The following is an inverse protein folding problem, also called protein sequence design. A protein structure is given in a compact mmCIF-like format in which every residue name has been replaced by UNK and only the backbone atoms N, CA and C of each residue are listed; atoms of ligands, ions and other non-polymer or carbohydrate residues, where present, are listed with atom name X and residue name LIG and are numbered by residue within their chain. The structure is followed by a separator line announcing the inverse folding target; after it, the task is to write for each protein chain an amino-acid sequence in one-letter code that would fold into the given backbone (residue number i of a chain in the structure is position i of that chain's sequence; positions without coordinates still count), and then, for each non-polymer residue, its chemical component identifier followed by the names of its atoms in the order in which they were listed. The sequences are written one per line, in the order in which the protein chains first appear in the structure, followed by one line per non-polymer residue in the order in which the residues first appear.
data_IF_484195137325
#
_entry.id   IF_484195137325
#
_cell.length_a   1.000
_cell.length_b   1.000
_cell.length_c   1.000
_cell.angle_alpha   90.00
_cell.angle_beta   90.00
_cell.angle_gamma   90.00
#
_symmetry.space_group_name_H-M   'P 1'
#
loop_
_entity.id
_entity.type
_entity.pdbx_description
1 polymer ?
#
# COMPACT_ATOMS: atom_id res chain seq x y z
N UNK A 1 -17.57 -24.65 4.49
CA UNK A 1 -18.06 -23.29 3.74
C UNK A 1 -16.08 -22.45 3.84
N UNK A 2 -16.00 -21.89 2.64
CA UNK A 2 -14.89 -20.98 2.53
C UNK A 2 -15.12 -20.00 3.70
N UNK A 3 -13.69 -19.75 4.53
CA UNK A 3 -13.48 -18.70 5.45
C UNK A 3 -13.77 -17.45 4.66
N UNK A 4 -14.67 -16.35 5.05
CA UNK A 4 -14.14 -15.32 4.66
C UNK A 4 -12.74 -14.76 4.96
N UNK A 5 -12.02 -14.10 3.87
CA UNK A 5 -11.21 -13.58 3.85
C UNK A 5 -10.52 -12.23 4.99
N UNK A 6 -9.80 -12.47 5.77
CA UNK A 6 -9.14 -11.64 6.89
C UNK A 6 -8.27 -10.53 6.15
N UNK A 7 -8.39 -9.38 6.99
CA UNK A 7 -7.84 -8.30 6.14
C UNK A 7 -8.00 -7.46 7.44
N UNK A 8 -6.13 -7.25 7.97
CA UNK A 8 -6.17 -6.25 8.92
C UNK A 8 -5.50 -4.83 8.53
N UNK A 9 -5.92 -4.29 9.29
CA UNK A 9 -5.97 -2.51 9.26
C UNK A 9 -5.05 -1.88 10.13
N UNK A 10 -3.97 -1.58 10.19
CA UNK A 10 -3.54 -0.34 11.16
C UNK A 10 -3.73 0.79 11.37
N UNK A 11 -3.62 1.19 12.68
CA UNK A 11 -4.43 2.58 12.43
C UNK A 11 -4.04 3.55 12.07
N UNK A 12 -2.33 3.44 12.15
CA UNK A 12 -1.30 4.76 11.63
C UNK A 12 -1.50 5.81 12.62
N UNK A 13 -0.76 7.09 13.16
CA UNK A 13 -0.05 7.61 13.10
C UNK A 13 -1.65 8.10 14.29
N UNK A 14 -1.83 8.21 15.92
CA UNK A 14 -2.56 8.62 16.60
C UNK A 14 -3.20 10.29 16.41
N UNK A 15 -1.91 11.19 15.78
CA UNK A 15 -2.08 12.48 16.61
C UNK A 15 -2.56 12.98 14.94
N UNK A 16 -2.77 11.79 13.90
CA UNK A 16 -2.80 12.52 12.53
C UNK A 16 -4.24 11.74 12.02
N UNK A 17 -4.27 12.00 10.59
CA UNK A 17 -5.47 11.33 10.19
C UNK A 17 -6.12 9.85 10.01
N UNK A 18 -5.18 9.03 10.66
CA UNK A 18 -4.93 7.37 9.95
C UNK A 18 -6.14 6.85 10.89
N UNK A 19 -6.49 7.01 11.84
CA UNK A 19 -7.73 6.28 13.08
C UNK A 19 -8.61 7.28 12.13
N UNK A 20 -8.83 7.87 11.60
CA UNK A 20 -10.25 8.88 11.42
C UNK A 20 -10.51 7.94 10.07
N UNK A 21 -9.47 7.57 9.00
CA UNK A 21 -9.55 7.36 7.94
C UNK A 21 -9.87 5.87 8.05
N UNK A 22 -9.30 4.95 8.95
CA UNK A 22 -9.49 3.99 9.27
C UNK A 22 -10.93 3.55 9.51
N UNK A 23 -11.39 4.04 10.58
CA UNK A 23 -12.69 3.67 10.91
C UNK A 23 -13.94 4.11 10.11
N UNK A 24 -13.42 5.58 8.89
CA UNK A 24 -14.34 5.68 8.21
C UNK A 24 -14.44 4.56 7.13
N UNK A 25 -13.38 4.11 6.80
CA UNK A 25 -13.34 2.48 5.60
C UNK A 25 -14.40 1.71 6.35
N UNK A 26 -13.79 1.11 7.56
CA UNK A 26 -14.40 0.21 7.87
C UNK A 26 -16.18 0.17 7.95
N UNK A 27 -16.51 1.46 8.44
CA UNK A 27 -18.14 1.69 8.10
C UNK A 27 -18.67 1.80 7.32
N UNK A 28 -17.98 1.56 5.60
CA UNK A 28 -18.37 1.32 4.48
C UNK A 28 -17.70 0.04 3.53
N UNK A 29 -17.30 -0.40 4.60
CA UNK A 29 -16.92 -2.42 3.90
C UNK A 29 -18.05 -2.79 4.08
N UNK A 30 -18.15 -3.77 3.37
CA UNK A 30 -19.04 -4.80 2.81
C UNK A 30 -18.45 -6.26 3.80
N UNK A 31 -19.13 -6.28 5.05
CA UNK A 31 -18.67 -7.15 6.28
C UNK A 31 -19.26 -8.55 5.58
N UNK A 32 -20.14 -8.69 4.65
CA UNK A 32 -20.93 -10.23 3.71
C UNK A 32 -19.08 -10.62 3.42
N UNK A 33 -18.55 -9.73 2.61
CA UNK A 33 -16.95 -10.06 1.83
C UNK A 33 -15.97 -10.67 2.56
N UNK A 34 -15.87 -9.78 3.75
CA UNK A 34 -14.92 -9.70 4.51
C UNK A 34 -14.71 -9.70 6.12
N UNK A 35 -14.08 -10.78 6.35
CA UNK A 35 -13.54 -9.76 8.25
C UNK A 35 -12.42 -8.75 8.14
N UNK A 36 -12.93 -8.07 8.67
CA UNK A 36 -11.85 -7.33 8.71
C UNK A 36 -10.69 -7.05 10.89
N UNK A 37 -9.71 -6.81 10.54
CA UNK A 37 -9.66 -7.06 11.93
C UNK A 37 -8.74 -5.57 12.21
N UNK A 38 -8.83 -4.48 13.09
CA UNK A 38 -8.29 -3.59 13.05
C UNK A 38 -7.37 -3.73 14.59
N UNK A 39 -5.66 -3.51 13.95
CA UNK A 39 -4.84 -3.74 15.18
C UNK A 39 -4.98 -2.11 15.50
N UNK A 40 -5.72 -2.21 17.15
CA UNK A 40 -5.17 -0.72 17.62
C UNK A 40 -5.66 -1.10 18.88
N UNK A 41 -5.11 0.07 20.15
CA UNK A 41 -5.39 0.36 21.00
C UNK A 41 -6.65 0.17 21.63
N UNK A 42 -7.51 -0.29 22.42
CA UNK A 42 -9.24 -0.39 22.36
C UNK A 42 -9.64 1.33 23.11
N UNK A 43 -8.90 1.73 24.36
CA UNK A 43 -9.34 2.59 24.21
C UNK A 43 -9.11 3.68 23.44
N UNK A 44 -8.25 4.17 22.69
CA UNK A 44 -8.25 5.02 21.33
C UNK A 44 -9.06 4.95 20.70
N UNK A 45 -9.66 3.84 19.98
CA UNK A 45 -11.01 3.40 19.58
C UNK A 45 -12.02 4.01 19.96
N UNK A 46 -12.37 3.08 21.48
CA UNK A 46 -13.72 3.28 21.82
C UNK A 46 -13.70 5.27 22.52
N UNK A 47 -12.78 6.41 22.58
CA UNK A 47 -12.63 7.12 22.41
C UNK A 47 -13.15 8.13 21.54
N UNK A 48 -11.95 8.00 20.23
CA UNK A 48 -12.84 8.41 18.58
C UNK A 48 -14.12 8.34 18.78
N UNK A 49 -14.83 6.86 19.13
CA UNK A 49 -16.72 6.56 18.56
C UNK A 49 -17.28 7.75 19.58
N UNK A 50 -16.13 8.04 21.07
CA UNK A 50 -17.42 8.77 22.03
C UNK A 50 -17.10 10.11 21.87
N UNK A 51 -15.94 10.73 21.21
CA UNK A 51 -15.58 12.18 20.67
C UNK A 51 -15.99 12.84 19.40
N UNK A 52 -16.54 11.36 18.56
CA UNK A 52 -17.58 11.65 17.46
C UNK A 52 -18.52 11.12 17.20
N UNK A 53 -19.22 11.05 18.72
CA UNK A 53 -20.99 10.40 18.65
C UNK A 53 -21.58 11.42 17.33
N UNK A 54 -21.89 12.48 16.99
CA UNK A 54 -22.27 13.25 15.89
C UNK A 54 -22.45 12.36 14.51
N UNK A 55 -21.18 11.73 14.23
CA UNK A 55 -21.00 11.45 13.38
C UNK A 55 -21.13 9.95 13.33
N UNK A 56 -21.22 9.21 13.78
CA UNK A 56 -21.42 7.82 14.26
C UNK A 56 -22.62 7.16 14.69
N UNK A 57 -23.32 8.04 14.93
CA UNK A 57 -24.81 8.24 15.41
C UNK A 57 -25.92 8.87 14.88
N UNK A 58 -25.31 9.34 13.67
CA UNK A 58 -27.02 9.25 12.71
C UNK A 58 -27.70 8.62 11.94
N UNK A 59 -29.04 8.47 12.03
CA UNK A 59 -30.10 8.06 12.02
C UNK A 59 -30.02 7.35 10.86
N UNK A 60 -29.42 6.79 9.73
CA UNK A 60 -29.03 6.71 8.88
C UNK A 60 -27.93 5.36 7.78
N UNK A 61 -27.33 5.04 9.39
CA UNK A 61 -26.06 3.64 9.20
C UNK A 61 -26.05 3.46 10.96
N UNK A 62 -26.93 2.46 11.53
CA UNK A 62 -26.11 1.95 12.89
C UNK A 62 -24.77 1.70 12.46
N UNK A 63 -23.98 2.42 13.18
CA UNK A 63 -22.88 1.72 14.18
C UNK A 63 -22.20 0.01 13.79
N UNK A 64 -21.50 -0.40 12.77
CA UNK A 64 -21.14 -2.37 12.42
C UNK A 64 -20.87 -2.49 14.43
N UNK A 65 -21.41 -3.42 14.68
CA UNK A 65 -20.77 -4.41 15.93
C UNK A 65 -19.28 -4.00 16.18
N UNK A 66 -18.77 -3.40 16.91
CA UNK A 66 -17.06 -3.56 17.24
C UNK A 66 -16.88 -4.25 18.13
N UNK A 67 -16.12 -5.88 17.77
CA UNK A 67 -15.96 -6.72 18.76
C UNK A 67 -14.48 -6.42 19.05
N UNK A 68 -14.29 -5.99 20.62
CA UNK A 68 -12.98 -6.21 21.65
C UNK A 68 -12.58 -7.18 21.54
N UNK A 69 -11.36 -7.46 21.32
CA UNK A 69 -10.81 -8.89 21.32
C UNK A 69 -9.01 -8.57 21.71
N UNK A 70 -8.63 -9.53 22.70
CA UNK A 70 -7.08 -9.45 23.01
C UNK A 70 -6.11 -10.76 22.38
N UNK A 71 -7.46 -11.38 21.79
CA UNK A 71 -6.32 -12.97 21.38
C UNK A 71 -7.16 -13.24 19.74
N UNK A 72 -6.32 -13.57 18.56
CA UNK A 72 -6.77 -14.08 17.15
C UNK A 72 -7.37 -15.00 17.19
N UNK A 73 -7.99 -15.90 18.48
CA UNK A 73 -8.91 -16.87 18.69
C UNK A 73 -10.11 -16.25 18.73
N UNK A 74 -10.94 -14.83 19.28
CA UNK A 74 -11.76 -14.28 19.48
C UNK A 74 -12.29 -14.09 18.34
N UNK A 75 -11.60 -14.27 16.89
CA UNK A 75 -12.09 -13.12 16.01
C UNK A 75 -13.57 -13.81 15.25
N UNK A 76 -14.63 -12.70 15.07
CA UNK A 76 -15.94 -13.46 14.70
C UNK A 76 -15.84 -12.52 13.30
N UNK A 77 -15.90 -13.88 12.54
CA UNK A 77 -16.59 -13.98 11.00
C UNK A 77 -17.36 -13.03 10.54
N UNK A 78 -17.20 -11.69 9.19
CA UNK A 78 -17.99 -10.88 9.14
C UNK A 78 -18.68 -9.44 10.16
N UNK A 79 -17.72 -9.46 10.92
CA UNK A 79 -17.75 -8.49 12.35
C UNK A 79 -16.74 -7.55 12.27
N UNK A 80 -15.89 -6.61 12.66
CA UNK A 80 -15.50 -5.28 12.64
C UNK A 80 -15.21 -5.96 14.09
N UNK A 81 -13.41 -6.60 13.98
CA UNK A 81 -12.95 -7.06 15.37
C UNK A 81 -11.92 -6.19 15.71
N UNK A 82 -11.59 -5.03 16.61
CA UNK A 82 -10.96 -4.41 17.30
C UNK A 82 -9.49 -5.12 17.93
N UNK A 83 -8.32 -5.91 17.92
CA UNK A 83 -7.78 -6.73 18.15
C UNK A 83 -6.60 -5.30 19.11
N UNK A 84 -6.27 -5.92 20.36
CA UNK A 84 -5.50 -4.51 21.43
C UNK A 84 -3.83 -5.44 20.77
N UNK A 85 -3.40 -3.93 19.93
CA UNK A 85 -2.43 -3.91 19.65
C UNK A 85 -1.18 -3.69 20.75
N UNK A 86 -1.40 -3.17 21.93
CA UNK A 86 -0.89 -2.75 22.58
C UNK A 86 -0.86 -3.18 24.63
N UNK A 87 -0.04 -3.87 24.86
CA UNK A 87 -0.07 -4.57 25.72
C UNK A 87 0.05 -3.67 27.47
N UNK A 88 0.14 -2.43 27.31
CA UNK A 88 0.34 -1.68 28.61
C UNK A 88 -0.35 -0.33 28.49
N UNK A 89 -1.30 -0.39 28.24
CA UNK A 89 -2.31 1.17 28.14
C UNK A 89 -2.63 2.06 29.90
N UNK A 90 -2.23 0.92 30.82
CA UNK A 90 -2.40 1.99 32.45
C UNK A 90 -2.00 3.28 32.60
N UNK A 91 -1.10 3.59 32.37
CA UNK A 91 -0.29 4.87 32.22
C UNK A 91 -0.29 5.98 31.32
N UNK A 92 -0.61 5.48 29.89
CA UNK A 92 -0.64 6.14 28.50
C UNK A 92 -2.14 7.04 28.49
N UNK A 93 -2.18 8.13 28.83
CA UNK A 93 -3.16 9.27 28.46
C UNK A 93 -3.02 9.49 26.64
N UNK A 94 -3.99 8.87 25.97
CA UNK A 94 -3.61 9.39 24.59
C UNK A 94 -4.68 11.18 24.89
N UNK A 95 -4.11 12.09 24.34
CA UNK A 95 -4.71 13.72 24.46
C UNK A 95 -5.16 14.07 23.21
N UNK A 96 -6.67 14.48 23.03
CA UNK A 96 -6.69 15.18 22.04
C UNK A 96 -6.03 16.44 21.43
N UNK A 97 -4.89 17.02 22.86
CA UNK A 97 -4.17 18.05 23.02
C UNK A 97 -2.79 17.68 21.78
N UNK A 98 -2.52 16.53 21.30
CA UNK A 98 -1.55 15.82 20.58
C UNK A 98 -1.82 15.77 19.09
N UNK A 99 -3.36 16.16 18.42
CA UNK A 99 -3.51 16.18 17.26
C UNK A 99 -2.23 17.63 16.61
N UNK A 100 -1.85 16.38 15.40
CA UNK A 100 -1.39 17.52 14.34
C UNK A 100 0.64 18.05 15.06
N UNK A 101 0.77 16.49 16.03
CA UNK A 101 2.37 17.09 16.68
C UNK A 101 2.69 15.50 16.53
N UNK A 102 4.24 15.74 16.44
CA UNK A 102 5.14 14.38 16.40
C UNK A 102 5.65 14.12 18.06
N UNK A 103 5.37 13.10 18.13
CA UNK A 103 5.82 12.51 19.93
C UNK A 103 6.03 10.64 19.59
N UNK A 104 6.94 10.32 20.66
CA UNK A 104 7.57 8.95 20.43
C UNK A 104 5.80 8.09 20.78
N UNK A 105 5.39 8.09 21.56
CA UNK A 105 4.09 7.58 21.65
C UNK A 105 2.90 6.94 20.90
N UNK A 106 3.21 8.49 20.26
CA UNK A 106 2.22 7.93 18.43
C UNK A 106 2.86 7.31 17.75
N UNK A 107 3.97 7.28 17.84
CA UNK A 107 4.69 6.48 16.46
C UNK A 107 5.40 5.03 17.45
N UNK A 108 5.11 4.46 18.68
CA UNK A 108 5.38 3.27 18.91
C UNK A 108 4.34 2.58 18.88
N UNK A 109 2.63 3.96 19.00
CA UNK A 109 1.65 2.95 18.91
C UNK A 109 1.13 2.46 17.28
N UNK A 110 1.85 3.35 16.36
CA UNK A 110 1.73 3.49 14.77
C UNK A 110 2.24 2.33 14.38
N UNK A 111 3.88 1.94 14.90
CA UNK A 111 4.75 0.70 14.62
C UNK A 111 4.18 -0.90 15.52
N UNK A 112 3.58 -0.72 16.63
CA UNK A 112 3.30 -1.37 17.05
C UNK A 112 1.51 -2.12 16.44
N UNK A 113 0.20 -1.15 16.19
CA UNK A 113 -0.11 -1.45 15.49
C UNK A 113 0.10 -2.40 14.16
N UNK A 114 1.39 -1.84 13.16
CA UNK A 114 1.73 -2.22 11.62
C UNK A 114 2.77 -4.15 12.09
N UNK A 115 2.90 -3.91 13.33
CA UNK A 115 3.87 -4.89 14.09
C UNK A 115 2.58 -6.64 13.99
N UNK A 116 1.59 -6.18 14.57
CA UNK A 116 0.45 -7.15 15.51
C UNK A 116 -0.17 -7.53 13.66
N UNK A 117 -0.14 -6.40 12.82
CA UNK A 117 -0.70 -7.04 11.25
C UNK A 117 0.09 -7.96 10.62
N UNK A 118 1.84 -7.04 10.87
CA UNK A 118 2.47 -8.43 10.15
C UNK A 118 2.57 -9.88 10.61
N UNK A 119 2.74 -9.72 12.34
CA UNK A 119 2.22 -10.94 12.57
C UNK A 119 1.10 -11.98 12.19
N UNK A 120 0.22 -11.40 12.54
CA UNK A 120 -1.49 -11.78 11.67
C UNK A 120 -1.31 -12.49 10.27
N UNK A 121 -0.45 -12.00 9.47
CA UNK A 121 -0.30 -12.31 8.00
C UNK A 121 1.10 -13.22 8.34
N UNK A 122 1.89 -13.53 9.03
CA UNK A 122 3.34 -13.87 8.65
C UNK A 122 2.40 -15.63 9.33
N UNK A 123 1.70 -15.03 10.52
CA UNK A 123 0.96 -16.59 11.13
C UNK A 123 -0.06 -17.52 9.58
N UNK A 124 -0.17 -16.61 9.21
CA UNK A 124 -1.97 -16.75 7.95
C UNK A 124 -2.94 -16.57 8.97
N UNK A 125 -3.02 -15.59 9.73
CA UNK A 125 -4.08 -15.58 10.77
C UNK A 125 -5.18 -14.15 9.66
N UNK A 126 -4.58 -13.28 8.97
CA UNK A 126 -5.08 -12.34 7.94
C UNK A 126 -4.08 -13.00 6.70
N UNK A 127 -4.91 -12.69 5.30
CA UNK A 127 -3.95 -12.35 4.62
C UNK A 127 -3.56 -11.19 3.80
N UNK A 128 -4.82 -10.19 4.10
CA UNK A 128 -4.23 -9.00 3.90
C UNK A 128 -3.18 -8.01 5.24
N UNK A 129 -2.54 -6.92 4.91
CA UNK A 129 -2.43 -6.01 5.81
C UNK A 129 -2.55 -4.56 5.18
N UNK A 130 -3.76 -3.58 5.40
CA UNK A 130 -4.16 -2.53 5.22
C UNK A 130 -3.57 -1.23 5.55
N UNK A 131 -2.77 -0.54 5.61
CA UNK A 131 -1.52 0.50 6.43
C UNK A 131 -2.66 1.86 6.60
N UNK A 132 -2.71 2.33 7.50
CA UNK A 132 -3.08 3.96 7.94
C UNK A 132 -1.44 4.59 7.93
N UNK A 133 -1.86 5.57 7.74
CA UNK A 133 -0.65 6.43 7.42
C UNK A 133 0.25 6.69 8.47
N UNK A 134 1.48 6.48 8.54
CA UNK A 134 2.57 6.81 9.57
C UNK A 134 3.34 8.76 9.79
N UNK A 135 3.98 8.61 10.43
CA UNK A 135 4.94 9.91 10.52
C UNK A 135 6.40 9.74 10.97
N UNK A 136 6.91 9.74 9.61
CA UNK A 136 8.44 9.63 9.78
C UNK A 136 8.69 9.95 11.16
N UNK A 137 8.60 11.04 11.26
CA UNK A 137 9.15 11.85 12.60
C UNK A 137 8.69 11.17 13.86
N UNK A 138 7.51 11.22 14.05
CA UNK A 138 6.96 10.07 15.53
C UNK A 138 7.64 8.90 15.52
N UNK A 139 7.49 8.28 14.31
CA UNK A 139 8.68 6.99 14.66
C UNK A 139 9.93 6.89 14.70
N UNK A 140 10.95 7.69 14.41
CA UNK A 140 11.79 8.10 14.45
C UNK A 140 12.39 8.29 15.96
N UNK A 141 11.38 9.61 17.13
CA UNK A 141 10.96 9.55 18.17
C UNK A 141 10.75 8.30 19.05
N UNK A 142 10.31 7.75 18.32
CA UNK A 142 10.05 6.20 18.95
C UNK A 142 11.04 5.07 19.12
N UNK A 143 12.60 5.48 18.65
CA UNK A 143 13.68 4.76 18.41
C UNK A 143 13.00 3.62 17.46
N UNK A 144 12.78 3.81 16.34
CA UNK A 144 12.33 3.06 14.90
C UNK A 144 13.76 3.81 14.00
N UNK A 145 14.54 3.04 13.34
CA UNK A 145 15.26 3.65 12.36
C UNK A 145 15.55 3.34 11.31
N UNK A 146 13.94 2.95 10.63
CA UNK A 146 13.19 3.47 9.58
C UNK A 146 13.21 3.89 8.77
N UNK A 147 13.37 4.61 7.53
CA UNK A 147 12.46 5.72 6.80
C UNK A 147 10.80 5.56 6.35
N UNK A 148 10.31 4.33 6.41
CA UNK A 148 8.84 4.27 6.81
C UNK A 148 8.53 2.71 6.34
N UNK A 149 7.13 2.84 6.13
CA UNK A 149 6.90 1.08 6.21
C UNK A 149 7.24 0.20 5.47
N UNK A 150 7.71 0.09 3.73
CA UNK A 150 8.68 -0.60 2.65
C UNK A 150 9.79 -0.93 3.70
N UNK A 151 10.17 -0.37 3.92
CA UNK A 151 12.01 -0.47 4.35
C UNK A 151 11.61 -1.87 5.55
N UNK A 152 10.61 -1.08 6.64
CA UNK A 152 10.19 -1.80 7.93
C UNK A 152 9.71 -3.48 7.65
N UNK A 153 8.29 -3.01 6.44
CA UNK A 153 7.90 -4.12 6.51
C UNK A 153 8.40 -5.40 5.76
N UNK A 154 10.00 -5.08 4.75
CA UNK A 154 11.18 -6.13 3.99
C UNK A 154 11.94 -6.30 5.21
N UNK A 155 12.07 -5.83 6.57
CA UNK A 155 13.10 -5.93 7.70
C UNK A 155 12.48 -7.02 8.30
N UNK A 156 11.08 -6.68 8.55
CA UNK A 156 10.11 -7.83 9.52
C UNK A 156 10.17 -9.36 8.77
N UNK A 157 10.06 -9.03 7.21
CA UNK A 157 9.58 -10.28 6.43
C UNK A 157 10.89 -10.62 5.79
N UNK A 158 12.00 -10.37 5.79
CA UNK A 158 13.35 -10.90 5.44
C UNK A 158 13.52 -10.74 3.97
N UNK A 159 12.60 -9.81 3.36
CA UNK A 159 12.26 -9.93 1.74
C UNK A 159 13.46 -8.76 1.25
N UNK A 160 14.48 -9.36 0.33
CA UNK A 160 15.64 -8.37 -0.34
C UNK A 160 15.22 -7.46 -0.88
N UNK A 161 13.87 -7.43 -1.77
CA UNK A 161 13.33 -6.47 -2.81
C UNK A 161 12.35 -6.40 -2.70
N UNK A 162 11.43 -5.05 -2.93
CA UNK A 162 9.90 -5.40 -3.47
C UNK A 162 9.61 -3.93 -4.51
N UNK A 163 8.78 -4.39 -4.83
CA UNK A 163 8.41 -3.21 -6.00
C UNK A 163 7.38 -2.47 -5.05
N UNK A 164 6.78 -1.19 -5.20
CA UNK A 164 6.02 -0.02 -4.95
C UNK A 164 5.28 0.47 -6.44
N UNK A 165 4.07 -0.11 -6.15
CA UNK A 165 3.30 0.07 -7.18
C UNK A 165 1.91 0.76 -7.14
N UNK A 166 1.64 1.59 -7.64
CA UNK A 166 0.82 3.27 -7.59
C UNK A 166 -0.66 2.59 -8.85
N UNK A 167 -1.63 2.03 -7.93
CA UNK A 167 -2.74 1.68 -8.68
C UNK A 167 -3.98 2.68 -8.64
N UNK A 168 -4.42 3.20 -9.41
CA UNK A 168 -6.26 3.90 -9.57
C UNK A 168 -6.69 4.10 -11.17
N UNK A 169 -7.62 3.87 -11.34
CA UNK A 169 -8.46 4.08 -12.80
C UNK A 169 -7.85 3.28 -13.50
N UNK A 170 -7.53 2.06 -13.95
CA UNK A 170 -7.08 1.44 -14.82
C UNK A 170 -5.82 1.24 -15.11
N UNK A 171 -5.04 2.31 -14.43
CA UNK A 171 -3.21 2.58 -14.50
C UNK A 171 -2.53 2.15 -13.17
N UNK A 172 -1.99 0.92 -13.56
CA UNK A 172 -1.11 0.81 -12.78
C UNK A 172 0.62 0.65 -12.49
N UNK A 173 1.07 1.81 -11.90
CA UNK A 173 2.82 2.32 -11.89
C UNK A 173 3.60 1.38 -11.06
N UNK A 174 4.80 0.73 -11.71
CA UNK A 174 5.73 0.51 -10.74
C UNK A 174 6.77 1.77 -10.86
N UNK A 175 7.55 1.62 -10.28
CA UNK A 175 8.68 2.32 -10.09
C UNK A 175 10.54 1.59 -10.08
N UNK A 176 11.59 1.74 -11.00
CA UNK A 176 12.53 1.35 -10.90
C UNK A 176 13.58 1.84 -9.01
N UNK A 177 13.21 3.08 -9.17
CA UNK A 177 13.23 4.09 -7.90
C UNK A 177 12.61 4.54 -7.47
N UNK A 178 12.55 4.92 -5.97
CA UNK A 178 11.55 5.53 -5.34
C UNK A 178 12.27 7.14 -4.92
N UNK A 179 13.18 6.75 -3.92
CA UNK A 179 13.14 7.75 -2.86
C UNK A 179 14.51 8.31 -2.85
N UNK A 180 15.03 8.49 -4.24
CA UNK A 180 16.55 8.85 -4.60
C UNK A 180 16.37 10.15 -5.23
N UNK A 181 17.88 10.88 -4.83
CA UNK A 181 18.00 12.33 -5.61
C UNK A 181 18.17 12.07 -7.15
N UNK A 182 17.52 12.51 -7.98
CA UNK A 182 17.44 12.88 -9.44
C UNK A 182 18.56 12.10 -9.85
N UNK A 183 20.13 13.19 -9.72
CA UNK A 183 21.07 13.07 -9.62
C UNK A 183 21.59 11.41 -9.55
N UNK A 184 20.87 10.68 -8.66
CA UNK A 184 21.49 9.39 -8.73
C UNK A 184 20.94 8.48 -9.20
N UNK A 185 19.75 8.50 -9.51
CA UNK A 185 18.97 7.95 -10.13
C UNK A 185 19.56 6.75 -11.18
N UNK A 186 20.28 7.60 -12.64
CA UNK A 186 20.65 6.28 -12.83
C UNK A 186 21.67 5.37 -12.45
N UNK A 187 22.45 5.81 -11.47
CA UNK A 187 23.23 5.06 -10.56
C UNK A 187 23.14 3.75 -9.87
N UNK A 188 21.44 3.94 -9.68
CA UNK A 188 20.64 3.08 -8.72
C UNK A 188 19.91 2.29 -10.37
N UNK A 189 20.01 2.68 -11.77
CA UNK A 189 19.19 1.54 -12.34
C UNK A 189 20.35 0.35 -13.34
N UNK A 190 20.29 -0.35 -12.77
CA UNK A 190 20.98 -1.57 -13.85
C UNK A 190 20.12 -2.74 -13.94
N UNK A 191 20.88 -3.60 -15.32
CA UNK A 191 20.16 -4.76 -15.60
C UNK A 191 19.79 -5.68 -14.38
N UNK A 192 20.21 -5.98 -13.37
CA UNK A 192 19.86 -6.78 -12.31
C UNK A 192 18.22 -6.04 -11.43
N UNK A 193 18.81 -4.64 -11.42
CA UNK A 193 17.49 -4.13 -10.57
C UNK A 193 16.56 -4.36 -11.50
N UNK A 194 16.34 -3.72 -12.81
CA UNK A 194 15.20 -3.94 -13.66
C UNK A 194 14.74 -5.39 -13.83
N UNK A 195 15.58 -6.44 -13.75
CA UNK A 195 15.40 -8.04 -13.89
C UNK A 195 14.69 -8.37 -12.39
N UNK A 196 14.92 -7.45 -11.25
CA UNK A 196 14.03 -8.14 -10.52
C UNK A 196 12.60 -7.64 -9.73
N UNK A 197 12.85 -6.27 -10.26
CA UNK A 197 11.49 -5.66 -10.29
C UNK A 197 10.65 -6.26 -11.53
N UNK A 198 10.95 -7.03 -12.40
CA UNK A 198 10.14 -7.36 -13.48
C UNK A 198 9.44 -9.10 -13.22
N UNK A 199 10.83 -9.51 -12.23
CA UNK A 199 10.18 -10.86 -11.57
C UNK A 199 8.93 -10.67 -10.69
N UNK A 200 9.74 -9.78 -9.83
CA UNK A 200 8.60 -9.21 -8.66
C UNK A 200 6.76 -8.97 -9.13
N UNK A 201 7.00 -8.52 -10.07
CA UNK A 201 5.50 -8.01 -10.94
C UNK A 201 4.84 -9.03 -11.62
N UNK A 202 6.01 -10.08 -11.88
CA UNK A 202 5.49 -11.36 -12.89
C UNK A 202 4.78 -12.22 -11.69
N UNK A 203 5.31 -12.35 -10.34
CA UNK A 203 5.09 -13.17 -9.39
C UNK A 203 3.66 -13.17 -8.90
N UNK A 204 3.70 -11.65 -8.71
CA UNK A 204 2.26 -10.71 -7.95
C UNK A 204 1.31 -11.35 -8.74
N UNK A 205 1.71 -11.21 -10.54
CA UNK A 205 0.19 -11.34 -11.61
C UNK A 205 0.56 -12.61 -11.67
N UNK A 206 1.22 -13.64 -11.36
CA UNK A 206 0.85 -15.05 -11.63
C UNK A 206 0.07 -15.88 -10.03
N UNK A 207 0.39 -15.03 -8.79
CA UNK A 207 -0.50 -15.25 -7.59
C UNK A 207 -1.63 -14.67 -7.40
N UNK A 208 -2.03 -14.00 -8.16
CA UNK A 208 -3.64 -13.25 -7.97
C UNK A 208 -3.97 -12.75 -9.69
N UNK A 209 -3.64 -13.15 -10.91
CA UNK A 209 -4.80 -13.35 -12.30
C UNK A 209 -3.24 -14.31 -12.48
N UNK A 210 -3.92 -15.78 -12.38
CA UNK A 210 -3.28 -16.83 -13.04
C UNK A 210 -3.28 -17.08 -14.29
N UNK A 211 -4.45 -16.54 -15.43
CA UNK A 211 -4.74 -16.66 -16.19
C UNK A 211 -3.94 -15.84 -17.48
N UNK A 212 -3.12 -14.97 -17.03
CA UNK A 212 -2.90 -13.98 -17.56
C UNK A 212 -1.63 -13.53 -17.33
N UNK A 213 -0.77 -13.33 -18.21
CA UNK A 213 0.58 -12.84 -18.53
C UNK A 213 0.57 -11.12 -18.61
N UNK A 214 1.12 -10.95 -17.88
CA UNK A 214 1.53 -9.55 -17.24
C UNK A 214 2.09 -8.57 -18.98
N UNK A 215 1.77 -7.20 -19.04
CA UNK A 215 1.93 -6.34 -20.39
C UNK A 215 2.76 -5.82 -19.47
N UNK A 216 4.11 -5.75 -19.66
CA UNK A 216 4.78 -4.28 -18.66
C UNK A 216 5.58 -4.06 -19.71
N UNK A 217 4.98 -2.13 -19.70
CA UNK A 217 5.81 -1.19 -20.35
C UNK A 217 7.43 -0.75 -19.64
N UNK A 218 8.63 -1.05 -20.20
CA UNK A 218 9.68 0.10 -19.63
C UNK A 218 9.22 1.38 -20.41
N UNK A 219 9.74 2.07 -19.46
CA UNK A 219 9.62 4.11 -19.49
C UNK A 219 11.69 3.58 -20.04
N UNK A 220 12.01 4.60 -20.95
CA UNK A 220 13.07 4.98 -20.90
C UNK A 220 13.56 5.93 -19.90
N UNK A 221 14.87 6.09 -19.55
CA UNK A 221 15.80 7.20 -18.01
C UNK A 221 15.60 8.55 -19.01
N UNK A 222 16.35 8.47 -19.97
CA UNK A 222 16.84 9.77 -20.60
C UNK A 222 15.67 10.02 -21.80
N UNK A 223 14.77 12.02 -21.87
CA UNK A 223 14.30 11.99 -23.04
C UNK A 223 14.62 11.16 -24.59
N UNK A 224 13.19 11.03 -24.66
CA UNK A 224 12.90 10.29 -26.24
C UNK A 224 13.55 8.98 -26.26
N UNK A 225 13.88 8.58 -25.07
CA UNK A 225 14.49 7.24 -24.64
C UNK A 225 15.86 7.10 -25.53
N UNK A 226 16.55 8.21 -24.93
CA UNK A 226 17.72 8.34 -25.48
C UNK A 226 18.38 8.61 -27.05
N UNK A 227 17.17 9.10 -27.44
CA UNK A 227 17.26 8.78 -29.28
C UNK A 227 18.33 8.34 -29.99
N UNK A 228 18.57 7.29 -29.80
CA UNK A 228 19.84 6.65 -30.16
C UNK A 228 21.44 6.66 -29.87
N UNK A 229 20.90 7.58 -28.77
CA UNK A 229 22.19 7.32 -28.48
C UNK A 229 22.69 9.12 -28.17
N UNK A 230 21.80 9.61 -28.53
CA UNK A 230 22.31 11.28 -28.84
C UNK A 230 22.09 11.64 -27.51
N UNK A 231 21.52 11.78 -26.63
CA UNK A 231 20.45 11.48 -25.31
C UNK A 231 21.01 11.23 -24.18
N UNK A 232 21.77 10.32 -23.99
CA UNK A 232 22.27 9.25 -23.49
C UNK A 232 22.33 7.45 -24.08
N UNK A 233 23.14 7.06 -23.28
CA UNK A 233 23.38 5.46 -23.76
C UNK A 233 22.82 4.56 -22.74
N UNK A 234 21.99 5.04 -21.73
CA UNK A 234 21.50 4.14 -20.73
C UNK A 234 20.34 3.04 -21.29
N UNK A 235 19.82 3.13 -22.50
CA UNK A 235 18.97 2.81 -23.01
C UNK A 235 19.48 1.51 -23.57
N UNK A 236 20.90 1.73 -24.49
CA UNK A 236 21.32 0.59 -25.22
C UNK A 236 22.15 -0.13 -24.46
N UNK A 237 22.44 0.78 -23.29
CA UNK A 237 23.47 -0.27 -22.56
C UNK A 237 23.22 -1.04 -21.20
N UNK A 238 22.34 -0.88 -20.66
CA UNK A 238 20.84 -1.13 -19.80
C UNK A 238 19.77 -2.08 -20.46
N UNK A 239 19.03 -1.09 -20.52
CA UNK A 239 17.37 -1.33 -20.89
C UNK A 239 17.42 -2.41 -22.13
N UNK A 240 18.03 -2.46 -23.30
CA UNK A 240 18.06 -3.30 -24.88
C UNK A 240 18.75 -4.96 -24.11
N UNK A 241 19.78 -5.28 -23.58
CA UNK A 241 19.79 -6.01 -22.58
C UNK A 241 18.95 -6.71 -21.65
N UNK A 242 18.14 -6.02 -21.30
CA UNK A 242 16.91 -7.05 -20.25
C UNK A 242 15.99 -6.77 -20.84
N UNK A 243 15.64 -6.41 -22.32
CA UNK A 243 14.73 -6.52 -23.46
C UNK A 243 15.04 -7.55 -24.04
N UNK A 244 16.26 -8.01 -24.34
CA UNK A 244 16.52 -8.81 -25.04
C UNK A 244 16.71 -10.37 -24.22
N UNK A 245 16.66 -10.42 -22.56
CA UNK A 245 16.61 -11.23 -22.04
C UNK A 245 15.09 -11.95 -21.63
N UNK A 246 14.33 -11.11 -21.44
CA UNK A 246 12.73 -11.38 -21.53
C UNK A 246 11.82 -11.43 -22.84
N UNK A 247 12.57 -11.39 -23.80
CA UNK A 247 12.15 -11.69 -25.09
C UNK A 247 11.16 -13.01 -25.41
N UNK A 248 11.75 -14.28 -24.93
CA UNK A 248 11.05 -15.28 -24.90
C UNK A 248 10.75 -15.69 -24.11
N UNK A 249 10.58 -14.92 -22.91
CA UNK A 249 10.15 -15.51 -21.49
C UNK A 249 8.52 -15.46 -21.38
N UNK A 250 8.17 -16.41 -21.52
CA UNK A 250 6.69 -16.85 -21.73
C UNK A 250 6.06 -16.07 -20.40
N UNK A 251 6.21 -15.87 -19.33
CA UNK A 251 5.67 -15.46 -18.44
C UNK A 251 5.69 -13.91 -18.06
N UNK A 252 6.49 -13.28 -19.09
CA UNK A 252 5.99 -11.48 -19.37
C UNK A 252 5.74 -11.42 -20.55
N UNK A 253 5.26 -10.17 -21.02
CA UNK A 253 5.45 -9.55 -22.52
C UNK A 253 5.69 -7.79 -22.10
N UNK A 254 7.21 -7.65 -22.12
CA UNK A 254 7.72 -6.12 -22.17
C UNK A 254 7.90 -5.77 -23.45
N UNK A 255 7.72 -4.68 -23.18
CA UNK A 255 7.39 -3.92 -24.63
C UNK A 255 8.48 -2.34 -23.66
N UNK A 256 8.53 -1.83 -24.79
CA UNK A 256 9.76 -0.63 -24.72
C UNK A 256 11.53 -0.81 -24.93
N UNK A 257 12.01 0.10 -24.50
CA UNK A 257 12.31 1.37 -23.46
C UNK A 257 10.83 2.43 -24.65
N UNK A 258 9.95 3.06 -23.68
CA UNK A 258 9.40 4.14 -24.29
C UNK A 258 9.75 5.74 -24.11
N UNK A 259 9.73 6.69 -24.93
CA UNK A 259 9.49 8.19 -24.20
C UNK A 259 8.02 8.24 -23.55
N UNK A 260 8.48 8.75 -22.18
CA UNK A 260 7.59 8.49 -21.10
C UNK A 260 6.64 9.77 -21.47
N UNK A 261 6.66 11.36 -21.88
CA UNK A 261 6.09 11.99 -22.40
C UNK A 261 5.07 11.80 -23.79
N UNK A 262 5.51 10.61 -24.49
CA UNK A 262 4.77 10.44 -25.51
C UNK A 262 3.92 9.29 -25.61
N UNK A 263 4.06 8.33 -24.18
CA UNK A 263 3.79 7.51 -23.90
C UNK A 263 2.09 7.37 -23.13
N UNK A 264 2.85 8.54 -21.97
CA UNK A 264 1.50 8.89 -21.14
C UNK A 264 -0.11 9.75 -22.40
N UNK A 265 1.19 11.18 -22.93
CA UNK A 265 0.75 11.81 -23.90
C UNK A 265 -0.28 11.07 -24.40
N UNK A 266 0.16 10.11 -25.13
CA UNK A 266 -0.86 8.93 -26.07
C UNK A 266 -2.04 7.97 -25.85
N UNK A 267 -2.17 7.93 -24.23
CA UNK A 267 -2.50 6.95 -23.55
C UNK A 267 -2.30 5.80 -23.59
N UNK A 268 -0.74 5.39 -24.21
CA UNK A 268 -0.63 3.75 -24.29
C UNK A 268 -0.94 2.84 -23.02
N UNK A 269 -0.28 3.63 -22.20
CA UNK A 269 -0.89 2.89 -20.34
C UNK A 269 -2.14 2.57 -20.52
N UNK A 270 -2.63 2.30 -21.08
CA UNK A 270 -4.27 1.54 -21.17
C UNK A 270 -4.01 0.58 -22.46
N UNK A 271 -3.38 0.22 -22.79
CA UNK A 271 -2.98 -1.42 -23.89
C UNK A 271 -1.95 -2.30 -22.79
N UNK A 272 -1.38 -1.90 -21.89
CA UNK A 272 -0.33 -2.34 -20.61
C UNK A 272 -1.29 -2.76 -19.46
N UNK A 273 -0.61 -3.86 -18.68
CA UNK A 273 -1.16 -4.07 -17.18
C UNK A 273 -0.41 -3.15 -16.22
N UNK A 274 1.12 -2.95 -16.72
CA UNK A 274 1.94 -1.94 -16.05
C UNK A 274 2.66 -1.19 -16.47
N UNK A 275 3.11 -0.02 -16.19
CA UNK A 275 3.81 0.99 -16.30
C UNK A 275 4.99 1.37 -15.60
N UNK A 276 6.65 0.23 -16.08
CA UNK A 276 7.67 0.05 -15.23
C UNK A 276 8.34 1.83 -15.54
N UNK A 277 8.46 2.73 -14.48
CA UNK A 277 9.06 3.93 -14.77
C UNK A 277 10.47 3.61 -14.30
N UNK A 278 11.40 4.63 -14.85
CA UNK A 278 12.64 4.95 -13.96
C UNK A 278 12.66 5.48 -12.52
N UNK A 279 11.94 6.75 -12.61
CA UNK A 279 12.41 7.17 -10.99
C UNK A 279 10.66 8.22 -11.10
N UNK A 280 10.49 7.97 -9.83
CA UNK A 280 9.08 8.72 -8.72
C UNK A 280 8.61 9.87 -9.84
N UNK A 281 8.94 10.90 -9.51
CA UNK A 281 8.18 11.87 -10.76
C UNK A 281 7.32 11.45 -12.49
N UNK A 282 8.61 10.90 -13.15
CA UNK A 282 8.31 10.24 -14.52
C UNK A 282 6.78 8.80 -14.40
N UNK A 283 6.62 8.84 -13.10
CA UNK A 283 5.73 7.55 -12.63
C UNK A 283 4.60 8.44 -11.99
N UNK A 284 4.61 8.75 -11.26
CA UNK A 284 3.82 9.54 -10.08
C UNK A 284 3.32 10.77 -10.55
N UNK A 285 3.56 11.64 -11.44
CA UNK A 285 3.39 13.06 -11.82
C UNK A 285 1.94 12.62 -12.90
N UNK A 286 2.34 11.86 -13.89
CA UNK A 286 1.01 11.60 -14.49
C UNK A 286 0.17 10.68 -14.43
N UNK A 287 0.40 9.54 -13.13
CA UNK A 287 -0.17 8.97 -12.38
C UNK A 287 -1.21 9.92 -11.13
N UNK A 288 -0.60 10.59 -10.81
CA UNK A 288 -1.56 11.41 -10.03
C UNK A 288 -2.46 12.39 -10.61
N UNK A 289 -2.27 13.16 -11.92
CA UNK A 289 -2.91 13.39 -12.74
C UNK A 289 -4.29 12.46 -13.08
N UNK A 290 -4.32 11.54 -13.24
CA UNK A 290 -4.96 10.43 -14.11
C UNK A 290 -5.84 10.08 -12.62
N UNK A 291 -5.20 9.39 -11.70
CA UNK A 291 -6.05 8.86 -10.61
C UNK A 291 -6.71 9.58 -9.25
N UNK A 292 -6.56 11.18 -9.57
CA UNK A 292 -7.63 12.80 -9.15
C UNK A 292 -7.54 12.35 -8.03
N UNK A 293 -6.71 11.60 -7.09
CA UNK A 293 -6.84 11.46 -5.37
C UNK A 293 -7.06 9.90 -5.09
N UNK A 294 -7.83 9.03 -6.04
CA UNK A 294 -7.91 7.54 -5.95
C UNK A 294 -6.91 6.56 -5.84
N UNK A 295 -5.54 6.77 -5.53
CA UNK A 295 -4.47 6.08 -6.05
C UNK A 295 -4.62 4.90 -4.74
N UNK A 296 -3.70 3.97 -4.73
CA UNK A 296 -3.46 3.04 -3.98
C UNK A 296 -2.07 2.67 -4.24
N UNK A 297 -1.50 2.79 -3.25
CA UNK A 297 -0.09 2.32 -3.12
C UNK A 297 0.07 0.71 -3.00
N UNK A 298 0.13 -0.12 -3.15
CA UNK A 298 1.05 -1.41 -3.08
C UNK A 298 2.52 -1.92 -3.18
N UNK A 299 2.58 -2.74 -1.93
CA UNK A 299 3.90 -3.38 -1.93
C UNK A 299 3.96 -4.67 -2.71
N UNK A 300 4.63 -4.61 -3.76
CA UNK A 300 5.00 -6.03 -4.39
C UNK A 300 6.11 -6.80 -3.85
N UNK A 301 5.95 -8.46 -3.68
CA UNK A 301 7.06 -8.70 -3.24
C UNK A 301 6.88 -9.07 -1.70
N UNK A 302 5.53 -8.72 -1.19
CA UNK A 302 5.73 -9.36 0.28
C UNK A 302 5.30 -10.82 0.37
N UNK A 303 5.70 -11.55 1.28
CA UNK A 303 4.63 -12.58 1.67
C UNK A 303 3.51 -12.46 2.04
N UNK A 304 2.64 -11.61 1.71
CA UNK A 304 1.42 -11.17 2.11
C UNK A 304 0.84 -10.00 1.37
N UNK A 305 -0.57 -9.44 1.10
CA UNK A 305 -1.25 -8.44 0.50
C UNK A 305 -0.80 -7.30 1.18
N UNK A 306 0.31 -6.48 0.95
CA UNK A 306 -0.07 -4.97 1.55
C UNK A 306 -0.61 -4.15 0.32
N UNK A 307 -1.22 -3.03 1.12
CA UNK A 307 -1.87 -1.96 0.56
C UNK A 307 -1.77 -0.75 1.37
N UNK A 308 -1.71 0.43 1.24
CA UNK A 308 -2.28 1.68 1.69
C UNK A 308 -2.81 2.68 0.79
N UNK A 309 -3.39 3.62 1.29
CA UNK A 309 -3.56 5.32 1.08
C UNK A 309 -2.60 5.69 0.10
N UNK A 310 -2.70 6.50 -1.00
CA UNK A 310 -1.74 7.71 -1.24
C UNK A 310 -1.39 8.73 -0.73
N UNK A 311 -1.99 8.93 0.51
CA UNK A 311 -1.40 10.15 1.54
C UNK A 311 -1.25 9.92 2.41
N UNK A 312 -0.18 11.54 3.49
CA UNK A 312 -0.06 11.47 4.52
C UNK A 312 -0.69 11.44 5.87
N UNK A 313 -0.31 11.72 6.70
CA UNK A 313 -0.81 11.94 8.26
C UNK A 313 -1.22 12.99 8.24
N UNK A 314 -1.71 14.08 7.01
CA UNK A 314 -2.06 15.31 7.00
C UNK A 314 -2.68 15.89 8.55
N UNK A 315 -1.35 16.28 9.13
CA UNK A 315 -1.76 16.84 10.69
C UNK A 315 -2.49 18.22 10.92
N UNK A 316 -2.61 18.80 10.01
CA UNK A 316 -3.24 20.63 9.51
C UNK A 316 -4.92 19.88 10.09
N UNK A 317 -5.32 18.94 9.41
CA UNK A 317 -6.50 18.66 9.71
C UNK A 317 -7.08 16.84 10.87
N UNK A 318 -5.73 16.87 11.41
CA UNK A 318 -6.11 15.80 12.13
C UNK A 318 -7.04 16.60 13.73
N UNK A 319 -7.83 15.17 13.53
CA UNK A 319 -8.97 15.75 14.63
C UNK A 319 -10.14 16.53 14.62
N UNK A 320 -10.23 17.30 13.06
CA UNK A 320 -11.31 17.38 12.65
C UNK A 320 -12.46 16.99 11.89
N UNK A 321 -12.16 15.19 12.12
CA UNK A 321 -13.21 14.39 11.49
C UNK A 321 -13.95 14.92 9.68
N UNK A 322 -12.75 15.44 8.86
CA UNK A 322 -12.97 15.81 7.76
C UNK A 322 -12.13 15.46 6.91
N UNK A 323 -11.28 14.75 7.22
CA UNK A 323 -10.45 13.96 6.39
C UNK A 323 -11.29 12.99 5.12
N UNK A 324 -11.19 12.67 3.85
CA UNK A 324 -11.40 11.86 3.23
C UNK A 324 -10.81 10.58 3.19
N UNK A 325 -11.62 9.50 3.24
CA UNK A 325 -11.08 8.50 3.20
C UNK A 325 -11.32 7.22 2.45
N UNK A 326 -11.66 8.24 0.84
CA UNK A 326 -11.61 6.94 -0.63
C UNK A 326 -10.36 6.11 -0.98
N UNK A 327 -9.58 7.02 -0.56
CA UNK A 327 -8.21 6.46 -0.84
C UNK A 327 -7.99 5.15 0.22
N UNK A 328 -7.70 4.96 1.16
CA UNK A 328 -7.97 4.50 2.62
C UNK A 328 -8.70 3.11 1.93
N UNK A 329 -10.64 3.60 1.66
CA UNK A 329 -11.25 2.03 1.17
C UNK A 329 -10.76 1.67 -0.24
N UNK A 330 -10.09 2.45 -0.86
CA UNK A 330 -9.92 1.81 -2.18
C UNK A 330 -8.71 0.53 -1.80
N UNK A 331 -7.74 1.40 -1.09
CA UNK A 331 -6.43 0.50 -0.72
C UNK A 331 -7.33 -1.05 0.03
N UNK A 332 -8.07 -1.02 1.10
CA UNK A 332 -8.92 -1.88 1.59
C UNK A 332 -9.97 -3.21 0.44
N UNK A 333 -10.05 -2.53 -0.58
CA UNK A 333 -10.95 -3.17 -1.82
C UNK A 333 -10.09 -3.58 -2.85
N UNK A 334 -8.92 -2.65 -3.14
CA UNK A 334 -7.91 -3.67 -3.54
C UNK A 334 -7.62 -4.85 -3.09
N UNK A 335 -6.97 -4.89 -1.86
CA UNK A 335 -6.27 -6.00 -0.97
C UNK A 335 -7.59 -7.14 -0.78
N UNK A 336 -8.85 -6.80 -1.12
CA UNK A 336 -9.98 -7.67 -0.99
C UNK A 336 -9.87 -8.25 -2.81
N UNK A 337 -9.79 -7.58 -3.84
CA UNK A 337 -10.27 -7.83 -5.09
C UNK A 337 -9.38 -8.94 -5.03
N UNK A 338 -7.39 -8.73 -4.48
CA UNK A 338 -6.58 -9.67 -4.86
C UNK A 338 -7.01 -11.12 -4.06
N UNK A 339 -7.08 -10.91 -2.87
CA UNK A 339 -7.77 -12.29 -2.54
C UNK A 339 -8.97 -12.93 -3.35
N UNK A 340 -9.83 -12.64 -3.47
CA UNK A 340 -11.08 -12.83 -3.85
C UNK A 340 -10.87 -13.50 -5.05
N UNK A 341 -9.54 -12.75 -6.33
CA UNK A 341 -9.20 -13.49 -7.64
C UNK A 341 -8.28 -14.66 -7.25
N UNK A 342 -8.16 -14.94 -6.20
CA UNK A 342 -6.57 -15.98 -6.03
C UNK A 342 -7.64 -17.18 -5.53
N UNK A 343 -8.32 -16.96 -4.85
CA UNK A 343 -10.16 -17.79 -4.09
C UNK A 343 -10.12 -18.75 -5.50
N UNK A 344 -10.19 -17.77 -6.69
CA UNK A 344 -11.25 -18.99 -7.46
C UNK A 344 -10.95 -19.97 -8.34
N UNK A 345 -11.30 -21.36 -8.36
CA UNK A 345 -10.60 -22.01 -9.48
C UNK A 345 -10.81 -21.87 -10.69
N UNK A 346 -9.66 -22.24 -11.54
CA UNK A 346 -9.66 -21.65 -12.82
C UNK A 346 -10.85 -22.66 -12.94
N UNK A 347 -11.86 -21.81 -14.14
CA UNK A 347 -12.72 -22.72 -13.98
C UNK A 347 -12.08 -22.36 -15.93
N UNK A 348 -11.54 -24.01 -16.01
CA UNK A 348 -11.07 -24.52 -17.33
C UNK A 348 -12.42 -25.05 -18.60
#
# INVERSE_FOLDING_TARGET
MSTKPRLVVSIGDPNGIGPEVSLKTLLNIDLSQSTPIVAAPHHLVQRLIKDQKSYFYTSLNPLPTLHYITDENEIVEGAINVLESFDSWSDLEFSSSNYGQHNSLAGMLSMQSVDTGIKLCLNKQAQALVTAPISKESIHLAGYSVPGHTEYLMEQTGVDDVVMMLSGKGLNVCLLTTHVPLKSVVEHINQTTIQSKIRIICSHYNAYYPDRIPKIALLGINPHAGDGGVLGTEEQEIMAPVMRFFQDDPTVELTGPFPADAFFGRKQFLQVDVVLAAHHDQGLAPFKLWSMGKGVNCTLGLPFIRTSPDHGTAFDIAGKWIAEHDSMLEAYNVALAYLTRATKPNQA
#
